data_IF_823281570007
#
_entry.id   IF_823281570007
#
_cell.length_a   1.000
_cell.length_b   1.000
_cell.length_c   1.000
_cell.angle_alpha   90.00
_cell.angle_beta   90.00
_cell.angle_gamma   90.00
#
_symmetry.space_group_name_H-M   'P 1'
#
loop_
_entity.id
_entity.type
_entity.pdbx_description
1 polymer ?
#
# COMPACT_ATOMS: atom_id res chain seq x y z
N UNK A 1 16.01 18.40 70.86
CA UNK A 1 16.29 18.77 69.98
C UNK A 1 15.70 17.24 68.95
N UNK A 2 14.95 16.88 68.47
CA UNK A 2 14.50 15.70 67.45
C UNK A 2 14.24 15.90 66.20
N UNK A 3 14.59 15.75 65.34
CA UNK A 3 14.31 16.12 64.10
C UNK A 3 12.97 16.65 63.21
N UNK A 4 12.70 17.65 62.69
CA UNK A 4 11.01 17.60 62.11
C UNK A 4 11.25 17.14 60.54
N UNK A 5 12.44 16.15 60.18
CA UNK A 5 12.26 15.68 58.49
C UNK A 5 12.07 14.32 57.93
N UNK A 6 11.09 14.09 58.98
CA UNK A 6 10.39 12.89 58.59
C UNK A 6 9.29 12.85 57.79
N UNK A 7 8.47 14.14 57.95
CA UNK A 7 7.29 14.47 57.87
C UNK A 7 7.18 15.06 56.14
N UNK A 8 8.19 15.91 55.71
CA UNK A 8 8.58 16.21 54.29
C UNK A 8 8.48 14.98 53.31
N UNK A 9 9.16 13.99 53.14
CA UNK A 9 9.10 13.19 52.49
C UNK A 9 8.06 12.08 52.09
N UNK A 10 6.83 12.30 53.12
CA UNK A 10 5.78 11.43 52.83
C UNK A 10 4.62 12.62 51.62
N UNK A 11 5.07 13.57 52.17
CA UNK A 11 4.15 14.31 51.21
C UNK A 11 4.49 14.36 49.80
N UNK A 12 6.08 14.36 49.25
CA UNK A 12 6.20 14.48 48.18
C UNK A 12 5.98 12.90 47.27
N UNK A 13 5.87 11.71 47.86
CA UNK A 13 5.61 10.65 47.42
C UNK A 13 3.87 10.67 46.92
N UNK A 14 3.36 11.29 47.36
CA UNK A 14 1.77 11.38 47.24
C UNK A 14 1.50 12.07 45.52
N UNK A 15 2.48 12.84 45.29
CA UNK A 15 2.08 13.93 43.98
C UNK A 15 2.93 12.91 42.90
N UNK A 16 3.24 11.63 42.59
CA UNK A 16 4.25 11.32 41.51
C UNK A 16 3.57 9.52 41.45
N UNK A 17 1.90 9.56 41.56
CA UNK A 17 0.84 8.51 41.33
C UNK A 17 -0.22 8.85 40.11
N UNK A 18 0.03 10.41 40.17
CA UNK A 18 -1.08 11.43 39.11
C UNK A 18 -0.93 10.89 37.64
N UNK A 19 -1.74 10.09 37.07
CA UNK A 19 -1.63 10.59 35.86
C UNK A 19 -0.84 9.82 34.87
N UNK A 20 -0.90 8.49 34.30
CA UNK A 20 -1.36 7.47 33.03
C UNK A 20 -2.91 6.88 33.13
N UNK A 21 -3.54 8.00 33.27
CA UNK A 21 -4.82 7.56 33.20
C UNK A 21 -4.71 7.85 31.55
N UNK A 22 -4.42 6.84 30.89
CA UNK A 22 -4.75 6.21 29.44
C UNK A 22 -6.29 6.03 29.53
N UNK A 23 -6.63 7.13 29.37
CA UNK A 23 -8.15 6.80 29.22
C UNK A 23 -8.55 6.04 27.99
N UNK A 24 -8.86 4.42 28.53
CA UNK A 24 -9.42 3.14 27.73
C UNK A 24 -10.87 4.20 26.80
N UNK A 25 -10.76 3.87 25.87
CA UNK A 25 -12.10 4.62 25.20
C UNK A 25 -13.24 3.45 25.79
N UNK A 26 -14.35 3.95 25.67
CA UNK A 26 -15.23 2.69 25.95
C UNK A 26 -15.38 1.90 24.56
N UNK A 27 -15.78 0.81 24.89
CA UNK A 27 -16.32 -0.38 23.73
C UNK A 27 -17.41 0.32 23.19
N UNK A 28 -18.27 1.30 23.54
CA UNK A 28 -19.43 1.92 22.39
C UNK A 28 -18.72 3.25 21.34
N UNK A 29 -17.56 4.00 22.46
CA UNK A 29 -17.02 5.16 21.87
C UNK A 29 -16.08 4.22 20.59
N UNK A 30 -15.68 2.69 20.68
CA UNK A 30 -14.37 2.31 20.12
C UNK A 30 -15.43 1.89 18.68
N UNK A 31 -16.21 1.23 18.91
CA UNK A 31 -17.17 1.00 18.25
C UNK A 31 -17.74 2.28 16.52
N UNK A 32 -18.02 3.26 17.40
CA UNK A 32 -18.43 4.25 16.68
C UNK A 32 -17.23 5.08 15.94
N UNK A 33 -16.16 4.69 16.53
CA UNK A 33 -15.04 5.82 15.97
C UNK A 33 -14.36 4.77 15.04
N UNK A 34 -14.71 3.43 14.84
CA UNK A 34 -14.05 2.38 13.72
C UNK A 34 -14.96 2.54 12.47
N UNK A 35 -16.43 2.69 13.08
CA UNK A 35 -17.52 2.72 11.96
C UNK A 35 -17.54 4.24 11.33
N UNK A 36 -17.34 5.13 12.03
CA UNK A 36 -17.27 6.28 11.03
C UNK A 36 -15.68 6.70 10.12
N UNK A 37 -14.70 5.85 10.99
CA UNK A 37 -13.64 5.67 10.47
C UNK A 37 -14.09 5.10 8.87
N UNK A 38 -14.50 3.71 8.69
CA UNK A 38 -14.91 3.21 8.14
C UNK A 38 -15.73 3.61 6.99
N UNK A 39 -16.24 4.58 7.28
CA UNK A 39 -17.36 5.17 6.10
C UNK A 39 -16.20 6.44 5.42
N UNK A 40 -15.28 6.90 6.67
CA UNK A 40 -14.72 8.02 5.68
C UNK A 40 -14.02 7.49 4.08
N UNK A 41 -13.55 6.48 4.13
CA UNK A 41 -12.63 5.92 2.65
C UNK A 41 -13.62 5.42 1.94
N UNK A 42 -13.05 5.78 1.22
CA UNK A 42 -13.81 5.34 -0.47
C UNK A 42 -13.22 3.89 -0.34
N UNK A 43 -14.57 3.34 -0.51
CA UNK A 43 -14.26 1.81 -1.42
C UNK A 43 -14.97 1.54 -2.80
N UNK A 44 -14.45 0.57 -3.74
CA UNK A 44 -14.74 0.49 -4.60
C UNK A 44 -16.05 -0.67 -4.90
N UNK A 45 -15.76 -1.49 -3.74
CA UNK A 45 -16.52 -2.22 -3.52
C UNK A 45 -17.93 -1.94 -3.52
N UNK A 46 -18.20 -0.67 -2.14
CA UNK A 46 -19.18 0.25 -1.72
C UNK A 46 -19.78 0.89 -3.14
N UNK A 47 -18.98 1.21 -3.90
CA UNK A 47 -18.96 1.83 -4.78
C UNK A 47 -19.75 1.21 -6.25
N UNK A 48 -19.99 -0.18 -5.71
CA UNK A 48 -20.64 -1.18 -6.75
C UNK A 48 -19.60 -1.96 -7.74
N UNK A 49 -18.21 -1.67 -7.94
CA UNK A 49 -17.23 -2.32 -8.24
C UNK A 49 -17.33 -3.99 -8.30
N UNK A 50 -17.74 -5.08 -9.27
CA UNK A 50 -17.19 -6.37 -9.27
C UNK A 50 -16.16 -6.75 -9.97
N UNK A 51 -15.79 -5.97 -10.91
CA UNK A 51 -14.47 -6.79 -11.97
C UNK A 51 -14.20 -5.45 -12.65
N UNK A 52 -12.41 -5.05 -12.88
CA UNK A 52 -11.82 -4.34 -13.83
C UNK A 52 -10.98 -5.17 -14.45
N UNK A 53 -10.80 -4.52 -15.62
CA UNK A 53 -10.02 -4.68 -16.69
C UNK A 53 -8.74 -3.61 -16.91
N UNK A 54 -7.57 -3.78 -17.44
CA UNK A 54 -6.69 -2.87 -17.69
C UNK A 54 -5.72 -3.07 -18.61
N UNK A 55 -5.34 -2.36 -19.73
CA UNK A 55 -3.99 -2.71 -20.36
C UNK A 55 -3.05 -1.96 -19.14
N UNK A 56 -1.57 -2.41 -19.60
CA UNK A 56 -0.69 -2.02 -17.96
C UNK A 56 0.94 -1.66 -19.97
N UNK A 57 1.04 -0.43 -19.62
CA UNK A 57 2.05 -0.14 -20.45
C UNK A 57 3.38 -0.23 -19.92
N UNK A 58 4.64 -0.10 -19.41
CA UNK A 58 5.58 0.44 -19.00
C UNK A 58 5.81 1.14 -19.63
N UNK A 59 6.88 2.36 -19.03
CA UNK A 59 7.33 3.14 -19.67
C UNK A 59 9.35 3.12 -19.85
N UNK A 60 9.39 1.85 -21.55
CA UNK A 60 10.53 1.55 -21.67
C UNK A 60 11.82 2.38 -21.58
N UNK A 61 11.28 4.15 -22.38
CA UNK A 61 12.62 4.92 -22.84
C UNK A 61 13.10 5.16 -21.26
N UNK A 62 12.20 5.47 -20.21
CA UNK A 62 12.87 5.71 -18.84
C UNK A 62 13.66 4.63 -18.55
N UNK A 63 13.16 3.06 -18.63
CA UNK A 63 14.17 1.93 -18.36
C UNK A 63 15.40 1.89 -19.19
N UNK A 64 15.57 2.46 -20.28
CA UNK A 64 16.66 2.42 -21.01
C UNK A 64 17.20 3.52 -21.40
N UNK A 65 16.88 4.49 -20.47
CA UNK A 65 17.11 6.33 -20.13
C UNK A 65 18.89 6.29 -20.30
N UNK A 66 20.00 5.34 -19.60
CA UNK A 66 21.30 5.54 -19.81
C UNK A 66 21.90 5.03 -20.96
N UNK A 67 21.15 3.71 -21.75
CA UNK A 67 21.35 3.00 -22.97
C UNK A 67 21.14 3.78 -23.91
N UNK A 68 19.85 5.06 -23.94
CA UNK A 68 19.64 5.86 -24.97
C UNK A 68 21.08 6.85 -25.08
N UNK A 69 21.74 7.37 -24.01
CA UNK A 69 22.73 8.15 -23.92
C UNK A 69 23.57 7.57 -24.55
N UNK A 70 24.11 6.14 -24.34
CA UNK A 70 25.20 5.56 -24.29
C UNK A 70 25.78 5.12 -25.97
N UNK A 71 24.38 4.61 -26.05
CA UNK A 71 24.21 3.35 -27.66
C UNK A 71 22.44 3.76 -28.08
N UNK A 72 22.53 5.07 -28.73
CA UNK A 72 20.95 5.45 -29.45
C UNK A 72 20.63 4.37 -30.22
N UNK A 73 21.22 3.78 -31.08
CA UNK A 73 20.91 2.76 -32.11
C UNK A 73 20.64 1.12 -30.87
N UNK A 74 21.82 1.05 -30.18
CA UNK A 74 21.06 -0.14 -29.88
C UNK A 74 19.99 -0.10 -28.76
N UNK A 75 19.52 0.67 -27.98
CA UNK A 75 18.61 1.64 -27.49
C UNK A 75 16.99 1.77 -28.41
N UNK A 76 17.52 1.97 -29.86
CA UNK A 76 16.03 1.84 -30.45
C UNK A 76 15.69 0.60 -30.84
N UNK A 77 16.87 -0.11 -31.48
CA UNK A 77 16.37 -1.85 -31.17
C UNK A 77 15.79 -2.23 -30.22
N UNK A 78 16.49 -2.09 -28.67
CA UNK A 78 15.30 -2.25 -27.55
C UNK A 78 14.57 -1.96 -27.61
N UNK A 79 13.99 -0.85 -27.45
CA UNK A 79 12.61 -0.23 -27.70
C UNK A 79 11.53 -1.13 -28.64
N UNK A 80 12.00 -0.99 -29.62
CA UNK A 80 11.13 -1.76 -30.24
C UNK A 80 10.71 -2.96 -30.17
N UNK A 81 11.70 -3.81 -29.76
CA UNK A 81 11.14 -5.61 -28.76
C UNK A 81 10.70 -5.06 -27.42
N UNK A 82 10.95 -4.45 -26.58
CA UNK A 82 9.92 -3.89 -25.46
C UNK A 82 8.53 -3.65 -25.44
N UNK A 83 8.56 -2.74 -26.72
CA UNK A 83 7.07 -2.24 -27.40
C UNK A 83 6.10 -3.01 -27.87
N UNK A 84 6.73 -4.43 -28.31
CA UNK A 84 6.23 -5.28 -28.95
C UNK A 84 5.69 -6.56 -27.70
N UNK A 85 6.09 -6.21 -26.48
CA UNK A 85 5.41 -7.27 -25.50
C UNK A 85 4.14 -6.29 -24.36
N UNK A 86 2.78 -7.21 -24.29
CA UNK A 86 1.93 -6.23 -24.11
C UNK A 86 1.33 -7.30 -22.65
N UNK A 87 0.93 -6.63 -21.97
CA UNK A 87 0.87 -6.47 -20.69
C UNK A 87 -0.92 -6.52 -20.45
N UNK A 88 -1.66 -6.84 -19.77
CA UNK A 88 -2.88 -6.56 -19.15
C UNK A 88 -3.11 -7.16 -18.20
N UNK A 89 -4.05 -6.76 -17.11
CA UNK A 89 -4.34 -7.36 -15.81
C UNK A 89 -5.80 -6.94 -15.76
N UNK A 90 -6.22 -8.09 -14.68
CA UNK A 90 -7.89 -8.21 -14.57
C UNK A 90 -8.15 -8.49 -13.00
N UNK A 91 -8.99 -7.23 -12.21
CA UNK A 91 -9.10 -7.70 -10.88
C UNK A 91 -10.11 -8.39 -10.80
N UNK A 92 -10.59 -9.50 -10.38
CA UNK A 92 -11.88 -10.12 -10.35
C UNK A 92 -12.84 -10.10 -8.87
N UNK A 93 -13.93 -10.74 -9.53
CA UNK A 93 -14.90 -10.03 -8.17
C UNK A 93 -14.54 -11.11 -6.75
N UNK A 94 -13.82 -11.71 -6.78
CA UNK A 94 -12.88 -12.47 -5.45
C UNK A 94 -11.77 -11.89 -4.91
N UNK A 95 -11.45 -10.65 -5.38
CA UNK A 95 -10.24 -9.57 -5.08
C UNK A 95 -8.67 -10.29 -5.74
N UNK A 96 -8.79 -11.43 -6.81
CA UNK A 96 -8.11 -11.50 -7.15
C UNK A 96 -7.43 -11.27 -8.52
N UNK A 97 -5.95 -10.84 -8.63
CA UNK A 97 -5.52 -9.84 -10.00
C UNK A 97 -4.42 -11.14 -10.69
N UNK A 98 -4.92 -10.60 -11.84
CA UNK A 98 -4.50 -11.88 -12.65
C UNK A 98 -3.57 -11.19 -13.61
N UNK A 99 -2.57 -10.92 -13.81
CA UNK A 99 -1.79 -10.19 -15.28
C UNK A 99 -1.55 -11.71 -16.50
N UNK A 100 -2.16 -10.96 -17.44
CA UNK A 100 -1.49 -11.89 -19.01
C UNK A 100 -0.91 -10.96 -19.75
N UNK A 101 0.50 -11.43 -20.32
CA UNK A 101 0.92 -10.86 -21.12
C UNK A 101 0.97 -11.78 -22.39
N UNK A 102 1.45 -10.94 -24.16
CA UNK A 102 2.05 -11.49 -24.68
C UNK A 102 2.96 -10.33 -25.66
N UNK A 103 3.38 -10.85 -26.64
CA UNK A 103 4.49 -10.39 -27.21
C UNK A 103 4.11 -10.93 -28.92
N UNK A 104 3.70 -9.37 -29.74
CA UNK A 104 4.05 -9.45 -31.49
C UNK A 104 5.41 -10.26 -32.01
N UNK A 105 6.21 -10.32 -31.04
CA UNK A 105 7.70 -10.88 -31.75
C UNK A 105 7.96 -12.26 -31.23
N UNK A 106 8.30 -12.74 -32.49
CA UNK A 106 9.06 -14.39 -31.52
C UNK A 106 10.77 -14.10 -31.71
N UNK A 107 10.52 -14.50 -30.84
CA UNK A 107 12.08 -14.78 -30.17
C UNK A 107 13.14 -15.72 -31.24
N UNK A 108 14.13 -14.65 -31.23
CA UNK A 108 15.17 -15.65 -32.48
C UNK A 108 15.80 -16.33 -31.98
N UNK A 109 16.22 -16.42 -30.30
CA UNK A 109 17.05 -17.18 -29.96
C UNK A 109 16.54 -17.84 -28.24
N UNK A 110 17.23 -18.64 -27.89
CA UNK A 110 17.44 -18.62 -26.37
C UNK A 110 17.07 -17.60 -25.19
N UNK A 111 18.08 -16.96 -25.90
CA UNK A 111 19.10 -15.72 -24.69
C UNK A 111 17.83 -14.36 -24.77
N UNK A 112 17.13 -14.41 -26.17
CA UNK A 112 15.86 -13.48 -26.40
C UNK A 112 14.93 -14.49 -25.71
N UNK A 113 14.37 -14.94 -25.92
CA UNK A 113 12.98 -15.94 -25.03
C UNK A 113 13.57 -15.64 -23.52
N UNK A 114 14.75 -16.00 -22.78
CA UNK A 114 14.50 -15.72 -21.64
C UNK A 114 14.54 -14.56 -21.26
N UNK A 115 15.49 -13.63 -22.16
CA UNK A 115 15.06 -12.07 -21.65
C UNK A 115 13.38 -11.70 -21.50
N UNK A 116 12.16 -12.21 -22.47
CA UNK A 116 11.00 -11.74 -21.68
C UNK A 116 10.71 -12.42 -21.18
N UNK A 117 10.70 -13.77 -21.10
CA UNK A 117 10.43 -14.24 -19.34
C UNK A 117 10.71 -13.55 -18.22
N UNK A 118 11.94 -13.19 -18.22
CA UNK A 118 12.75 -12.69 -17.15
C UNK A 118 11.36 -11.37 -16.84
N UNK A 119 11.31 -10.21 -17.97
CA UNK A 119 10.80 -9.39 -18.08
C UNK A 119 9.04 -9.66 -17.95
N UNK A 120 8.74 -10.88 -18.42
CA UNK A 120 6.95 -10.71 -17.70
C UNK A 120 7.25 -11.47 -15.95
N UNK A 121 8.02 -12.15 -15.92
CA UNK A 121 8.02 -12.19 -14.49
C UNK A 121 8.30 -10.78 -13.65
N UNK A 122 8.82 -9.82 -13.67
CA UNK A 122 9.40 -8.85 -13.14
C UNK A 122 8.13 -8.06 -13.14
N UNK A 123 7.51 -7.97 -14.38
CA UNK A 123 6.27 -7.01 -14.51
C UNK A 123 4.83 -7.61 -13.47
N UNK A 124 5.00 -9.22 -13.32
CA UNK A 124 3.68 -9.80 -13.17
C UNK A 124 4.17 -9.43 -11.35
N UNK A 125 5.16 -9.51 -10.90
CA UNK A 125 5.54 -9.20 -9.71
C UNK A 125 5.50 -7.58 -9.22
N UNK A 126 5.77 -7.28 -10.12
CA UNK A 126 5.33 -5.44 -10.01
C UNK A 126 3.74 -5.34 -9.82
N UNK A 127 2.90 -5.53 -10.72
CA UNK A 127 1.69 -5.56 -10.73
C UNK A 127 0.73 -6.31 -9.41
N UNK A 128 1.30 -7.30 -9.07
CA UNK A 128 0.47 -8.31 -8.28
C UNK A 128 0.78 -7.40 -7.03
N UNK A 129 2.18 -7.10 -7.07
CA UNK A 129 2.73 -6.41 -5.43
C UNK A 129 1.90 -5.41 -5.34
N UNK A 130 1.95 -3.95 -6.49
CA UNK A 130 1.28 -3.16 -6.02
C UNK A 130 0.02 -3.01 -5.81
N UNK A 131 -1.05 -4.13 -6.25
CA UNK A 131 -2.45 -4.34 -6.65
C UNK A 131 -2.49 -4.90 -4.80
N UNK A 132 -2.32 -6.03 -4.55
CA UNK A 132 -1.93 -6.47 -2.81
C UNK A 132 -2.11 -5.26 -1.69
N UNK A 133 -0.89 -4.03 -2.33
CA UNK A 133 -1.28 -3.31 -1.62
C UNK A 133 -2.32 -2.18 -1.85
N UNK A 134 -2.58 -1.95 -2.83
CA UNK A 134 -3.60 -1.00 -3.12
C UNK A 134 -5.30 -1.44 -3.04
N UNK A 135 -5.21 -2.26 -2.82
CA UNK A 135 -6.37 -3.69 -2.51
C UNK A 135 -6.81 -3.22 -1.37
N UNK A 136 -5.74 -3.29 -0.20
CA UNK A 136 -6.14 -2.92 1.26
C UNK A 136 -6.98 -1.36 1.61
N UNK A 137 -6.90 -0.35 0.39
CA UNK A 137 -7.38 0.62 0.80
C UNK A 137 -7.82 1.05 0.41
N UNK A 138 -8.07 0.16 -1.31
CA UNK A 138 -9.37 0.76 -2.05
C UNK A 138 -10.44 0.22 -2.28
N UNK A 139 -10.12 -1.43 -2.89
CA UNK A 139 -10.86 -1.81 -2.60
C UNK A 139 -12.27 -2.29 -1.65
N UNK A 140 -11.93 -2.38 -0.50
CA UNK A 140 -12.86 -2.26 0.59
C UNK A 140 -12.13 -1.25 1.61
N UNK A 141 -12.46 -1.31 2.87
CA UNK A 141 -12.04 0.01 4.08
C UNK A 141 -10.64 -0.79 4.82
N UNK A 142 -9.60 -0.35 4.46
CA UNK A 142 -8.35 -0.49 5.15
C UNK A 142 -8.26 -0.43 7.19
N UNK A 143 -9.31 -0.70 7.72
CA UNK A 143 -9.83 -0.79 8.61
C UNK A 143 -11.00 -2.15 9.08
N UNK A 144 -10.82 -2.62 10.21
CA UNK A 144 -11.15 -3.90 10.62
C UNK A 144 -13.03 -4.03 10.54
N UNK A 145 -13.91 -4.73 10.54
CA UNK A 145 -15.27 -4.56 10.74
C UNK A 145 -15.25 -4.44 12.34
N UNK A 146 -16.22 -3.33 12.48
CA UNK A 146 -16.53 -2.58 14.16
C UNK A 146 -16.99 -3.38 15.06
N UNK A 147 -17.01 -4.96 14.46
CA UNK A 147 -17.58 -6.13 15.54
C UNK A 147 -16.50 -6.97 15.67
N UNK A 148 -15.17 -7.04 14.93
CA UNK A 148 -14.68 -7.98 15.37
C UNK A 148 -13.59 -7.43 16.34
N UNK A 149 -13.11 -8.63 16.71
CA UNK A 149 -11.56 -8.60 17.91
C UNK A 149 -11.03 -7.32 17.68
N UNK A 150 -10.74 -6.03 18.23
CA UNK A 150 -9.92 -4.84 18.19
C UNK A 150 -9.50 -4.26 19.69
N UNK A 151 -8.01 -3.94 19.79
CA UNK A 151 -8.03 -2.78 20.65
C UNK A 151 -7.80 -1.21 19.87
N UNK A 152 -8.94 -0.65 20.39
CA UNK A 152 -8.80 1.13 20.11
C UNK A 152 -8.51 1.90 21.59
N UNK A 153 -6.88 2.63 21.26
CA UNK A 153 -6.52 2.94 22.52
C UNK A 153 -6.24 4.49 22.07
N UNK A 154 -6.94 5.72 22.68
CA UNK A 154 -7.19 6.99 22.43
C UNK A 154 -5.54 7.73 23.44
N UNK A 155 -4.58 8.06 22.37
CA UNK A 155 -3.41 8.82 22.65
C UNK A 155 -3.34 9.94 22.87
N UNK A 156 -4.65 10.72 22.73
CA UNK A 156 -4.87 12.66 22.71
C UNK A 156 -4.96 12.93 21.46
N UNK A 157 -4.14 13.01 20.68
CA UNK A 157 -3.81 13.54 19.08
C UNK A 157 -4.09 12.17 18.48
N UNK A 158 -3.93 11.03 18.54
CA UNK A 158 -3.94 9.53 17.81
C UNK A 158 -5.22 8.71 18.30
N UNK A 159 -5.51 7.94 17.32
CA UNK A 159 -5.90 6.73 17.44
C UNK A 159 -5.23 5.62 17.48
N UNK A 160 -4.27 4.42 17.69
CA UNK A 160 -3.73 3.59 18.38
C UNK A 160 -4.69 2.09 18.00
N UNK A 161 -5.25 1.60 16.38
CA UNK A 161 -5.75 0.66 16.27
C UNK A 161 -4.72 -0.66 16.52
N UNK A 162 -5.01 -1.86 17.57
CA UNK A 162 -4.45 -2.84 17.78
C UNK A 162 -5.55 -4.35 17.07
N UNK A 163 -4.53 -5.07 16.14
CA UNK A 163 -6.03 -6.38 15.74
C UNK A 163 -4.90 -7.42 15.11
N UNK A 164 -5.52 -8.70 14.81
CA UNK A 164 -5.02 -10.26 14.73
C UNK A 164 -5.62 -9.96 13.27
N UNK A 165 -4.87 -10.27 12.06
CA UNK A 165 -5.15 -10.86 10.93
C UNK A 165 -4.58 -11.62 10.10
N UNK A 166 -5.58 -12.95 10.47
CA UNK A 166 -4.97 -14.49 10.40
C UNK A 166 -3.84 -14.57 11.53
N UNK A 167 -2.61 -14.83 11.37
CA UNK A 167 -1.00 -15.08 12.36
C UNK A 167 -0.51 -13.50 12.13
N UNK A 168 -1.15 -12.77 11.75
CA UNK A 168 0.10 -11.44 11.71
C UNK A 168 -0.73 -10.48 12.42
N UNK A 169 0.07 -10.16 13.31
CA UNK A 169 -0.50 -8.38 14.58
C UNK A 169 0.09 -7.56 13.62
N UNK A 170 -1.59 -6.64 13.35
CA UNK A 170 -1.27 -5.71 13.22
C UNK A 170 -1.86 -4.20 14.03
N UNK A 171 -1.18 -2.68 13.52
CA UNK A 171 -1.13 -1.77 14.65
C UNK A 171 -1.13 -0.53 13.53
N UNK A 172 -2.51 -0.31 13.60
CA UNK A 172 -3.33 1.20 12.46
C UNK A 172 -2.58 2.28 13.78
N UNK A 173 -2.22 3.68 13.07
CA UNK A 173 -2.28 5.02 13.83
C UNK A 173 -3.30 5.87 12.85
N UNK A 174 -3.64 6.25 13.23
CA UNK A 174 -5.21 7.27 12.54
C UNK A 174 -4.96 8.59 13.57
N UNK A 175 -5.04 9.71 12.60
CA UNK A 175 -4.95 11.10 13.08
C UNK A 175 -6.17 11.16 13.72
N UNK A 176 -7.35 12.13 14.66
CA UNK A 176 -8.77 12.33 14.91
C UNK A 176 -9.34 12.72 13.79
N UNK A 177 -8.45 13.16 12.52
CA UNK A 177 -9.86 13.11 11.76
C UNK A 177 -9.97 11.99 11.17
N UNK A 178 -9.85 11.01 11.39
CA UNK A 178 -9.61 9.39 11.03
C UNK A 178 -8.89 9.31 10.07
N UNK A 179 -7.52 9.59 9.43
CA UNK A 179 -6.77 9.34 8.38
C UNK A 179 -5.30 8.69 9.00
N UNK A 180 -5.60 7.27 8.17
CA UNK A 180 -4.70 6.50 8.62
C UNK A 180 -3.19 7.24 8.29
N UNK A 181 -2.24 7.32 9.28
CA UNK A 181 -1.00 7.81 9.00
C UNK A 181 0.42 6.56 9.56
N UNK A 182 0.42 5.47 9.25
CA UNK A 182 1.25 4.37 9.47
C UNK A 182 0.29 2.81 9.99
N UNK A 183 0.48 1.83 9.10
CA UNK A 183 0.15 0.41 9.55
C UNK A 183 1.36 -0.13 9.82
N UNK A 184 1.36 -0.77 10.70
CA UNK A 184 2.63 -1.76 11.16
C UNK A 184 2.00 -3.25 11.20
N UNK A 185 2.34 -4.29 10.06
CA UNK A 185 2.28 -5.74 10.38
C UNK A 185 3.75 -6.31 10.74
N UNK A 186 3.37 -7.51 11.37
CA UNK A 186 4.44 -8.15 11.97
C UNK A 186 3.93 -9.88 11.29
N UNK A 187 4.32 -10.53 11.29
CA UNK A 187 4.16 -11.88 10.81
C UNK A 187 5.74 -12.84 10.91
N UNK A 188 5.55 -13.92 11.22
CA UNK A 188 6.84 -14.81 11.50
C UNK A 188 7.77 -14.81 10.38
N UNK A 189 7.19 -14.18 9.33
CA UNK A 189 7.96 -14.31 8.00
C UNK A 189 8.05 -12.57 7.60
N UNK A 190 7.56 -11.70 8.00
CA UNK A 190 8.29 -10.65 7.66
C UNK A 190 8.03 -9.41 8.47
N UNK A 191 8.44 -8.74 8.98
CA UNK A 191 7.55 -6.79 9.50
C UNK A 191 7.95 -5.92 8.15
N UNK A 192 6.40 -5.30 8.07
CA UNK A 192 6.43 -3.98 7.41
C UNK A 192 5.78 -2.61 7.91
N UNK A 193 6.09 -1.68 7.48
CA UNK A 193 5.29 -0.60 7.89
C UNK A 193 4.83 0.29 6.51
N UNK A 194 3.53 0.35 6.82
CA UNK A 194 2.94 1.40 5.35
C UNK A 194 2.46 2.60 5.39
N UNK A 195 2.82 3.79 5.13
CA UNK A 195 2.49 5.34 5.18
C UNK A 195 2.21 5.75 4.35
N UNK A 196 0.32 5.06 4.78
CA UNK A 196 -0.45 5.84 2.94
C UNK A 196 -0.73 7.26 3.16
N UNK A 197 -1.00 7.94 1.55
CA UNK A 197 -0.99 8.95 1.74
C UNK A 197 -2.83 9.13 0.34
N UNK A 198 -3.32 10.34 1.45
CA UNK A 198 -4.41 10.09 0.53
C UNK A 198 -5.36 11.75 0.38
N UNK A 199 -5.95 11.42 -0.45
CA UNK A 199 -6.73 13.00 -0.82
C UNK A 199 -8.15 13.15 -0.61
N UNK A 200 -8.67 13.82 0.26
CA UNK A 200 -9.50 14.12 0.57
C UNK A 200 -11.15 14.38 -0.70
N UNK A 201 -11.86 12.98 -1.24
CA UNK A 201 -12.83 13.52 -2.39
C UNK A 201 -14.32 13.48 -1.84
N UNK A 202 -15.32 14.01 -2.65
CA UNK A 202 -16.50 14.04 -2.06
C UNK A 202 -17.14 12.49 -2.30
N UNK A 203 -16.38 11.66 -2.25
CA UNK A 203 -16.35 9.76 -2.16
C UNK A 203 -16.15 9.62 -1.08
N UNK A 204 -14.87 10.07 -0.47
CA UNK A 204 -13.94 9.97 1.05
C UNK A 204 -13.06 10.11 0.29
N UNK A 205 -11.75 9.28 1.49
CA UNK A 205 -10.05 9.43 1.23
C UNK A 205 -9.92 8.52 0.37
N UNK A 206 -9.47 8.80 -0.83
CA UNK A 206 -8.93 8.38 -2.04
C UNK A 206 -7.34 7.83 -1.83
N UNK A 207 -6.88 6.97 -1.78
CA UNK A 207 -5.14 6.88 -1.69
C UNK A 207 -4.91 7.16 -3.13
N UNK A 208 -3.86 8.15 -2.85
CA UNK A 208 -2.86 8.80 -3.86
C UNK A 208 -1.40 8.48 -3.93
N UNK A 209 -0.84 7.38 -2.99
CA UNK A 209 0.60 6.67 -2.93
C UNK A 209 0.86 5.99 -1.71
N UNK A 210 1.95 5.58 -1.48
CA UNK A 210 2.42 5.40 0.13
C UNK A 210 4.05 4.89 -0.08
N UNK A 211 4.34 5.14 1.14
CA UNK A 211 6.11 4.36 1.78
C UNK A 211 5.84 3.31 2.12
N UNK A 212 6.67 2.29 1.75
CA UNK A 212 6.40 0.74 2.48
C UNK A 212 8.11 0.57 2.89
N UNK A 213 8.23 -0.07 4.23
CA UNK A 213 9.82 -0.81 4.53
C UNK A 213 8.97 -2.05 4.77
N UNK A 214 9.87 -2.85 4.27
CA UNK A 214 9.48 -4.83 4.20
C UNK A 214 10.99 -4.99 4.87
N UNK A 215 10.65 -6.20 5.59
CA UNK A 215 11.91 -6.54 6.26
C UNK A 215 11.60 -7.80 6.53
N UNK A 216 12.03 -9.17 5.72
CA UNK A 216 12.26 -10.69 5.73
C UNK A 216 12.60 -10.47 7.30
N UNK A 217 11.87 -11.86 8.27
CA UNK A 217 12.73 -11.65 9.76
C UNK A 217 13.64 -12.83 9.25
N UNK A 218 14.16 -13.88 8.08
CA UNK A 218 15.04 -14.33 8.12
C UNK A 218 15.98 -13.90 6.90
N UNK A 219 17.09 -13.82 6.46
CA UNK A 219 17.87 -13.07 5.30
C UNK A 219 18.05 -11.64 4.86
N UNK A 220 18.80 -11.83 4.21
CA UNK A 220 18.42 -10.56 3.56
C UNK A 220 17.18 -9.56 2.87
N UNK A 221 17.63 -8.89 2.12
CA UNK A 221 15.91 -8.45 1.33
C UNK A 221 15.16 -7.09 1.90
N UNK A 222 16.06 -6.50 2.79
CA UNK A 222 15.12 -5.12 3.02
C UNK A 222 14.66 -4.26 1.88
N UNK A 223 13.62 -4.15 1.37
CA UNK A 223 12.92 -3.60 0.49
C UNK A 223 12.49 -2.04 1.31
N UNK A 224 12.71 -1.03 0.28
CA UNK A 224 12.00 0.35 0.42
C UNK A 224 11.36 0.67 -0.48
N UNK A 225 9.98 1.07 -0.60
CA UNK A 225 8.86 1.33 -1.61
C UNK A 225 8.41 3.20 -1.19
N UNK A 226 8.22 3.51 -2.57
CA UNK A 226 7.64 5.36 -2.62
C UNK A 226 6.86 4.59 -3.82
N UNK A 227 5.22 4.97 -3.87
CA UNK A 227 4.30 4.70 -4.91
C UNK A 227 3.72 6.14 -4.73
N UNK A 228 3.77 6.17 -5.87
CA UNK A 228 2.75 7.20 -6.50
C UNK A 228 1.84 6.80 -7.18
N UNK A 229 0.23 7.12 -7.40
CA UNK A 229 -0.82 6.70 -7.90
C UNK A 229 -1.85 7.96 -8.29
N UNK A 230 -1.88 7.85 -9.25
CA UNK A 230 -2.72 8.90 -10.29
C UNK A 230 -4.29 8.02 -10.54
N UNK A 231 -5.14 8.56 -10.18
CA UNK A 231 -6.04 7.66 -10.56
C UNK A 231 -7.12 8.77 -11.69
N UNK A 232 -7.67 7.81 -12.78
CA UNK A 232 -9.52 8.80 -13.45
C UNK A 232 -10.67 8.30 -13.08
N UNK A 233 -11.68 9.03 -13.68
CA UNK A 233 -13.03 8.18 -13.02
C UNK A 233 -13.22 7.63 -14.34
N UNK A 234 -13.78 6.27 -14.44
CA UNK A 234 -14.29 5.43 -15.27
C UNK A 234 -15.41 4.78 -14.49
N UNK A 235 -16.49 5.07 -15.74
CA UNK A 235 -17.91 4.62 -15.28
C UNK A 235 -18.46 4.47 -13.56
N UNK A 236 -17.48 6.49 -13.21
CA UNK A 236 -18.23 6.48 -11.89
C UNK A 236 -17.11 6.00 -10.54
N UNK A 237 -16.36 5.13 -11.11
CA UNK A 237 -15.61 4.87 -10.26
C UNK A 237 -13.59 4.84 -10.33
N UNK A 238 -12.96 5.81 -9.22
CA UNK A 238 -11.53 5.98 -9.24
C UNK A 238 -10.84 4.91 -9.42
N UNK A 239 -10.39 4.57 -10.60
CA UNK A 239 -9.15 3.77 -11.21
C UNK A 239 -8.08 4.30 -11.10
N UNK A 240 -7.03 3.35 -11.35
CA UNK A 240 -5.90 3.73 -11.38
C UNK A 240 -5.24 3.90 -13.04
N UNK A 241 -4.86 5.24 -12.94
CA UNK A 241 -4.20 5.59 -14.75
C UNK A 241 -2.69 5.64 -14.96
N UNK A 242 -2.37 5.68 -13.53
CA UNK A 242 -0.38 5.85 -13.60
C UNK A 242 0.34 5.67 -12.44
N UNK A 243 0.98 5.15 -12.55
CA UNK A 243 1.93 4.49 -11.37
C UNK A 243 3.24 4.55 -11.60
N UNK A 244 3.73 5.33 -10.09
CA UNK A 244 5.45 5.66 -10.09
C UNK A 244 5.79 5.11 -9.06
N UNK A 245 6.66 3.92 -9.29
CA UNK A 245 6.88 3.12 -8.35
C UNK A 245 8.99 3.69 -7.89
N UNK A 246 9.02 3.74 -7.03
CA UNK A 246 10.40 3.89 -7.10
C UNK A 246 10.82 2.93 -5.55
N UNK A 247 11.58 2.10 -5.72
CA UNK A 247 12.32 0.96 -5.08
C UNK A 247 13.72 1.35 -4.72
N UNK A 248 14.13 0.61 -3.24
CA UNK A 248 15.83 0.32 -2.98
C UNK A 248 15.45 -0.86 -2.66
N UNK A 249 15.56 -2.14 -3.06
CA UNK A 249 16.37 -3.27 -2.41
C UNK A 249 17.78 -3.87 -2.42
N UNK A 250 18.46 -3.74 -0.96
CA UNK A 250 19.77 -4.05 -0.43
C UNK A 250 20.73 -2.82 -1.57
N UNK A 251 20.01 -1.88 -1.36
CA UNK A 251 20.82 -0.67 -1.52
C UNK A 251 20.58 -0.08 -3.15
N UNK A 252 20.21 -1.19 -3.98
CA UNK A 252 20.22 -0.96 -5.17
C UNK A 252 18.36 -0.21 -6.09
N UNK A 253 18.65 1.02 -6.36
CA UNK A 253 17.43 1.81 -6.71
C UNK A 253 16.80 1.10 -7.72
N UNK A 254 15.87 1.09 -8.08
CA UNK A 254 14.82 1.25 -9.06
C UNK A 254 13.67 1.63 -9.36
N UNK A 255 13.64 2.41 -10.64
CA UNK A 255 12.35 3.23 -11.05
C UNK A 255 11.78 2.66 -12.27
N UNK A 256 10.27 2.51 -11.97
CA UNK A 256 9.46 2.50 -12.83
C UNK A 256 7.84 3.10 -13.05
N UNK A 257 8.06 3.27 -14.01
CA UNK A 257 6.48 3.91 -14.52
C UNK A 257 5.24 3.11 -14.88
N UNK A 258 4.47 3.02 -14.61
CA UNK A 258 3.00 1.93 -15.44
C UNK A 258 2.61 3.06 -15.76
N UNK A 259 1.58 3.08 -16.90
CA UNK A 259 0.24 3.35 -17.27
C UNK A 259 -0.99 2.57 -17.41
N UNK A 260 -1.60 2.55 -16.74
CA UNK A 260 -3.20 2.08 -17.34
C UNK A 260 -4.48 2.69 -18.56
N UNK A 261 -4.67 1.86 -19.16
CA UNK A 261 -5.63 2.38 -20.41
C UNK A 261 -7.07 1.35 -20.81
N UNK A 262 -7.80 1.48 -21.43
CA UNK A 262 -8.40 0.53 -21.78
C UNK A 262 -9.19 0.30 -20.93
N UNK A 263 -9.43 0.80 -20.25
CA UNK A 263 -10.46 -0.06 -18.46
C UNK A 263 -11.87 -0.35 -19.01
N UNK A 264 -11.68 -1.69 -18.66
CA UNK A 264 -13.25 -2.41 -19.20
C UNK A 264 -13.91 -2.88 -17.46
N UNK A 265 -15.17 -2.18 -17.34
CA UNK A 265 -15.66 -2.02 -15.73
C UNK A 265 -16.95 -3.07 -16.05
N UNK A 266 -17.04 -4.21 -14.90
CA UNK A 266 -18.23 -4.55 -14.50
C UNK A 266 -18.74 -4.39 -12.97
N UNK A 267 -20.14 -4.25 -13.12
CA UNK A 267 -20.67 -3.18 -11.50
C UNK A 267 -22.10 -3.95 -11.16
N UNK A 268 -22.34 -3.70 -10.22
CA UNK A 268 -24.00 -4.44 -9.93
C UNK A 268 -24.63 -3.91 -10.12
#
# INVERSE_FOLDING_TARGET
MKPCWRKLCLLLMACCLSAMAQSQTSVADSKKVIQDARHAYYSLRAAGLDEFRATVKPNWELVLKDQIKSDPAGAQAGLKLLNGLHFSMLLDKNDKVTVTHHTDIDPTNDQQRKGFQDIYSGMDQAINGFFTTWELFMLNSPLPPADSNYTLENLGTQYRLSYKDGAADVVTMMDKNLIITDIKVTSSEFNTSVRPQFVHTAKGFVLTGYNADYKPTSGPGVVKLTIKIDHQPVSGLELPMGLVLDSVMDGAPTHMELAFSDHEVKSH
#
